data_IF_961494707016
#
_entry.id   IF_961494707016
#
_cell.length_a   1.000
_cell.length_b   1.000
_cell.length_c   1.000
_cell.angle_alpha   90.00
_cell.angle_beta   90.00
_cell.angle_gamma   90.00
#
_symmetry.space_group_name_H-M   'P 1'
#
loop_
_entity.id
_entity.type
_entity.pdbx_description
1 polymer ?
#
# COMPACT_ATOMS: atom_id res chain seq x y z
N UNK A 1 9.99 7.20 -0.12
CA UNK A 1 9.09 6.50 0.13
C UNK A 1 8.38 6.86 1.81
N UNK A 2 9.08 7.14 2.72
CA UNK A 2 8.82 7.32 3.96
C UNK A 2 7.63 8.76 3.92
N UNK A 3 8.46 10.13 3.27
CA UNK A 3 7.53 11.05 3.06
C UNK A 3 6.24 10.66 2.42
N UNK A 4 6.18 10.30 1.17
CA UNK A 4 4.84 9.69 0.80
C UNK A 4 3.90 9.64 1.76
N UNK A 5 4.09 8.20 2.84
CA UNK A 5 3.62 7.26 3.60
C UNK A 5 3.24 8.56 4.68
N UNK A 6 4.15 9.27 5.21
CA UNK A 6 3.50 10.23 6.20
C UNK A 6 2.60 11.04 5.97
N UNK A 7 2.44 11.63 4.75
CA UNK A 7 1.65 12.23 3.98
C UNK A 7 -0.06 12.02 4.17
N UNK A 8 -0.13 10.85 3.70
CA UNK A 8 -1.01 9.62 4.06
C UNK A 8 -1.73 9.85 5.31
N UNK A 9 -0.91 9.22 6.15
CA UNK A 9 -1.17 8.76 7.51
C UNK A 9 -1.30 10.22 8.35
N UNK A 10 -0.88 11.48 8.29
CA UNK A 10 -1.60 12.98 8.72
C UNK A 10 -2.53 13.22 7.74
N UNK A 11 -2.94 12.87 6.89
CA UNK A 11 -4.50 13.51 6.28
C UNK A 11 -5.64 13.64 6.99
N UNK A 12 -5.77 14.49 7.06
CA UNK A 12 -6.93 14.90 7.91
C UNK A 12 -8.38 14.36 7.95
N UNK A 13 -8.53 13.98 6.60
CA UNK A 13 -9.37 12.87 6.30
C UNK A 13 -9.31 11.92 5.36
N UNK A 14 -10.42 11.02 5.52
CA UNK A 14 -10.02 9.46 5.44
C UNK A 14 -9.53 9.43 3.61
N UNK A 15 -8.83 8.07 3.93
CA UNK A 15 -7.94 7.81 2.76
C UNK A 15 -8.08 6.43 1.99
N UNK A 16 -8.98 6.26 0.89
CA UNK A 16 -9.56 4.95 0.20
C UNK A 16 -7.86 4.70 -0.93
N UNK A 17 -7.83 3.67 -0.46
CA UNK A 17 -6.76 2.85 -1.30
C UNK A 17 -7.88 1.72 -2.31
N UNK A 18 -8.08 2.06 -3.43
CA UNK A 18 -8.68 1.42 -4.72
C UNK A 18 -7.70 0.30 -5.68
N UNK A 19 -7.60 -0.75 -5.39
CA UNK A 19 -6.18 -1.70 -5.62
C UNK A 19 -6.55 -2.50 -7.34
N UNK A 20 -6.29 -1.95 -8.37
CA UNK A 20 -6.70 -2.81 -9.42
C UNK A 20 -5.31 -3.59 -9.98
N UNK A 21 -5.06 -4.45 -9.66
CA UNK A 21 -3.87 -5.44 -10.06
C UNK A 21 -2.96 -5.90 -8.78
N UNK A 22 -1.64 -5.60 -8.86
CA UNK A 22 -0.94 -5.73 -7.74
C UNK A 22 -0.42 -4.85 -6.77
N UNK A 23 -0.43 -4.42 -5.80
CA UNK A 23 0.01 -3.41 -4.86
C UNK A 23 1.19 -4.24 -4.36
N UNK A 24 2.27 -4.35 -4.62
CA UNK A 24 3.75 -5.15 -4.00
C UNK A 24 4.59 -4.41 -3.63
N UNK A 25 5.33 -4.65 -2.12
CA UNK A 25 6.30 -3.73 -1.52
C UNK A 25 6.01 -2.19 -1.36
N UNK A 26 7.38 -1.62 -1.53
CA UNK A 26 6.53 0.10 -1.27
C UNK A 26 5.11 0.39 -1.59
N UNK A 27 4.21 -0.38 -2.74
CA UNK A 27 2.75 -0.23 -2.97
C UNK A 27 2.09 -0.74 -2.42
N UNK A 28 2.35 -2.08 -1.80
CA UNK A 28 1.69 -2.62 -0.34
C UNK A 28 1.71 -1.51 1.12
N UNK A 29 2.95 -0.93 1.27
CA UNK A 29 2.93 0.20 2.18
C UNK A 29 2.52 1.22 2.39
N UNK A 30 2.02 1.62 1.29
CA UNK A 30 1.25 2.76 0.65
C UNK A 30 -0.50 2.62 0.68
N UNK A 31 -0.46 1.38 0.34
CA UNK A 31 -2.36 1.28 0.83
C UNK A 31 -2.50 0.64 2.19
N UNK A 32 -0.78 0.07 2.73
CA UNK A 32 -1.94 -0.11 4.64
C UNK A 32 -1.39 1.18 5.11
N UNK A 33 -0.94 2.53 4.73
CA UNK A 33 -1.31 3.22 5.03
C UNK A 33 -2.50 4.02 5.05
N UNK A 34 -3.41 3.59 4.24
CA UNK A 34 -4.55 4.42 4.04
C UNK A 34 -5.77 3.76 4.58
N UNK A 35 -6.59 4.29 5.31
CA UNK A 35 -7.79 3.62 5.84
C UNK A 35 -8.80 2.62 5.49
N UNK A 36 -9.30 2.20 4.52
CA UNK A 36 -9.35 1.93 3.49
C UNK A 36 -9.36 1.33 2.26
N UNK A 37 -8.83 -0.06 2.20
CA UNK A 37 -8.94 -1.00 0.87
C UNK A 37 -10.06 -1.36 0.02
N UNK A 38 -10.05 -1.17 -1.26
CA UNK A 38 -10.94 -1.26 -2.27
C UNK A 38 -10.16 -2.60 -3.36
N UNK A 39 -10.28 -3.75 -2.93
CA UNK A 39 -9.34 -4.66 -3.69
C UNK A 39 -10.48 -5.20 -4.81
N UNK A 40 -10.21 -5.51 -6.06
CA UNK A 40 -10.75 -6.43 -7.18
C UNK A 40 -10.17 -7.37 -6.84
N UNK A 41 -11.06 -8.56 -7.30
CA UNK A 41 -11.11 -9.70 -6.87
C UNK A 41 -9.74 -10.30 -8.09
N UNK A 42 -8.22 -10.99 -7.23
CA UNK A 42 -7.69 -11.37 -7.93
C UNK A 42 -6.26 -10.08 -7.69
N UNK A 43 -7.02 -8.98 -6.97
CA UNK A 43 -5.40 -8.13 -6.69
C UNK A 43 -4.68 -8.73 -5.98
N UNK A 44 -3.63 -8.52 -6.11
CA UNK A 44 -1.84 -9.32 -5.40
C UNK A 44 -1.46 -8.38 -4.22
N UNK A 45 -1.23 -8.45 -3.19
CA UNK A 45 -1.12 -7.68 -1.90
C UNK A 45 0.01 -8.51 -1.32
N UNK A 46 1.56 -7.70 -1.26
CA UNK A 46 2.16 -8.31 0.03
C UNK A 46 3.41 -7.74 -0.15
N UNK A 47 4.24 -7.99 0.47
CA UNK A 47 6.11 -7.33 0.77
C UNK A 47 7.23 -8.67 -0.18
N UNK A 48 7.23 -8.86 -1.55
CA UNK A 48 8.03 -9.80 -1.89
C UNK A 48 9.52 -9.30 -1.54
N UNK A 49 9.94 -8.35 -1.26
CA UNK A 49 10.98 -7.89 -0.64
C UNK A 49 12.18 -8.90 -0.35
N UNK A 50 11.99 -9.95 0.78
CA UNK A 50 12.75 -10.92 0.68
C UNK A 50 13.26 -11.42 -0.29
N UNK A 51 12.27 -11.71 -1.16
CA UNK A 51 13.22 -12.98 -2.45
C UNK A 51 14.44 -12.45 -3.25
N UNK A 52 14.92 -10.39 -2.87
CA UNK A 52 15.46 -9.80 -2.97
C UNK A 52 16.67 -9.51 -1.89
N UNK A 53 16.24 -10.06 -0.95
CA UNK A 53 17.22 -9.99 0.21
C UNK A 53 17.28 -9.18 1.22
N UNK A 54 16.18 -8.02 0.62
CA UNK A 54 16.04 -6.94 1.47
C UNK A 54 14.63 -6.87 2.04
N UNK A 55 14.77 -5.86 3.09
CA UNK A 55 13.48 -5.50 3.53
C UNK A 55 13.41 -3.74 4.07
#
# INVERSE_FOLDING_TARGET
FAAAIRSILAAELPVLAAVNGAALGGGMELVLACDVVLARPGAKLGQPEIKLGVF
#
